data_IF_866829415778
#
_entry.id   IF_866829415778
#
_cell.length_a   1.000
_cell.length_b   1.000
_cell.length_c   1.000
_cell.angle_alpha   90.00
_cell.angle_beta   90.00
_cell.angle_gamma   90.00
#
_symmetry.space_group_name_H-M   'P 1'
#
loop_
_entity.id
_entity.type
_entity.pdbx_description
1 polymer ?
#
# COMPACT_ATOMS: atom_id res chain seq x y z
N UNK A 1 62.50 -2.53 3.65
CA UNK A 1 61.90 -2.87 2.15
C UNK A 1 61.52 -4.38 2.92
N UNK A 2 59.76 -4.47 2.93
CA UNK A 2 59.24 -5.17 3.24
C UNK A 2 58.99 -6.86 1.84
N UNK A 3 59.75 -7.57 1.88
CA UNK A 3 59.85 -8.59 1.02
C UNK A 3 58.39 -9.50 0.98
N UNK A 4 57.79 -9.23 0.35
CA UNK A 4 56.06 -10.33 0.44
C UNK A 4 56.30 -11.16 -0.61
N UNK A 5 56.10 -12.01 -0.20
CA UNK A 5 56.27 -13.53 -1.10
C UNK A 5 54.96 -13.60 -2.14
N UNK A 6 55.01 -14.77 -3.27
CA UNK A 6 54.12 -14.57 -3.99
C UNK A 6 52.72 -15.57 -3.19
N UNK A 7 53.02 -16.46 -2.49
CA UNK A 7 52.06 -17.10 -1.75
C UNK A 7 51.38 -16.04 -0.65
N UNK A 8 52.09 -15.39 0.25
CA UNK A 8 51.32 -14.22 0.93
C UNK A 8 50.50 -13.12 0.70
N UNK A 9 50.84 -13.03 -0.81
CA UNK A 9 49.37 -12.38 -2.08
C UNK A 9 48.61 -12.98 -1.66
N UNK A 10 48.52 -14.14 -2.36
CA UNK A 10 47.41 -14.89 -2.59
C UNK A 10 46.25 -14.81 -1.43
N UNK A 11 47.00 -14.92 -0.19
CA UNK A 11 46.32 -15.25 1.03
C UNK A 11 45.88 -13.41 1.74
N UNK A 12 46.46 -12.79 1.30
CA UNK A 12 45.73 -11.17 1.34
C UNK A 12 44.81 -11.14 0.63
N UNK A 13 44.73 -11.70 -0.62
CA UNK A 13 43.97 -11.32 -1.28
C UNK A 13 42.50 -12.05 -1.27
N UNK A 14 42.67 -13.55 -0.58
CA UNK A 14 41.54 -14.52 -0.45
C UNK A 14 40.86 -13.88 1.11
N UNK A 15 41.91 -13.41 2.09
CA UNK A 15 40.94 -12.53 3.36
C UNK A 15 40.38 -11.24 2.55
N UNK A 16 40.60 -10.29 1.90
CA UNK A 16 40.19 -9.38 1.73
C UNK A 16 38.91 -9.57 1.01
N UNK A 17 38.86 -10.59 -0.30
CA UNK A 17 37.86 -10.54 -0.86
C UNK A 17 36.61 -11.58 0.28
N UNK A 18 36.92 -12.84 0.84
CA UNK A 18 36.43 -13.02 2.38
C UNK A 18 35.18 -11.57 3.21
N UNK A 19 36.54 -10.74 3.57
CA UNK A 19 35.78 -9.67 4.45
C UNK A 19 34.81 -8.85 3.93
N UNK A 20 35.59 -8.74 1.97
CA UNK A 20 34.24 -7.93 1.45
C UNK A 20 32.73 -8.58 0.83
N UNK A 21 33.12 -10.29 1.23
CA UNK A 21 31.63 -10.81 1.03
C UNK A 21 31.09 -10.97 2.37
N UNK A 22 31.51 -10.47 3.42
CA UNK A 22 30.61 -10.50 4.41
C UNK A 22 29.97 -9.83 4.76
N UNK A 23 30.73 -7.81 4.56
CA UNK A 23 30.25 -6.69 4.67
C UNK A 23 29.69 -6.81 3.66
N UNK A 24 29.10 -7.22 2.55
CA UNK A 24 27.97 -7.11 1.73
C UNK A 24 26.60 -8.17 1.96
N UNK A 25 26.80 -9.12 3.01
CA UNK A 25 26.08 -9.69 3.51
C UNK A 25 25.59 -9.25 4.14
N UNK A 26 26.40 -8.71 5.11
CA UNK A 26 25.75 -7.93 6.24
C UNK A 26 24.93 -6.33 6.04
N UNK A 27 25.12 -5.78 4.99
CA UNK A 27 24.65 -4.61 4.52
C UNK A 27 23.59 -5.04 3.60
N UNK A 28 23.19 -6.13 2.82
CA UNK A 28 21.95 -6.75 2.35
C UNK A 28 20.98 -7.51 4.00
N UNK A 29 21.57 -7.62 4.70
CA UNK A 29 20.50 -8.13 5.36
C UNK A 29 19.90 -6.70 6.61
N UNK A 30 20.45 -5.90 7.43
CA UNK A 30 20.07 -4.88 7.73
C UNK A 30 19.28 -3.96 6.67
N UNK A 31 19.50 -3.87 5.76
CA UNK A 31 18.37 -2.81 4.75
C UNK A 31 17.07 -3.93 5.02
N UNK A 32 17.28 -5.26 4.47
CA UNK A 32 16.11 -5.84 4.55
C UNK A 32 15.19 -6.09 5.57
N UNK A 33 15.90 -5.87 6.99
CA UNK A 33 15.19 -5.81 8.31
C UNK A 33 14.49 -4.35 8.56
N UNK A 34 15.39 -3.32 7.91
CA UNK A 34 14.74 -2.04 8.05
C UNK A 34 13.35 -1.97 6.94
N UNK A 35 13.92 -2.56 5.95
CA UNK A 35 11.95 -2.25 5.21
C UNK A 35 11.01 -3.03 5.53
N UNK A 36 11.12 -4.40 6.34
CA UNK A 36 10.48 -5.20 6.87
C UNK A 36 9.54 -4.66 8.31
N UNK A 37 10.34 -3.94 8.80
CA UNK A 37 9.90 -2.99 10.00
C UNK A 37 9.17 -1.71 9.72
N UNK A 38 9.51 -1.03 8.94
CA UNK A 38 8.72 -0.11 8.05
C UNK A 38 7.48 -0.45 7.62
N UNK A 39 7.05 -1.18 6.47
CA UNK A 39 6.47 -1.95 5.92
C UNK A 39 4.94 -2.67 7.15
N UNK A 40 5.64 -3.43 8.29
CA UNK A 40 4.98 -3.75 9.33
C UNK A 40 4.17 -2.84 10.00
N UNK A 41 5.02 -1.68 10.29
CA UNK A 41 4.08 -0.75 11.11
C UNK A 41 3.33 0.35 9.90
N UNK A 42 3.70 0.62 8.74
CA UNK A 42 2.45 1.38 8.06
C UNK A 42 0.90 0.50 8.08
N UNK A 43 1.27 -0.51 7.32
CA UNK A 43 0.30 -1.45 7.69
C UNK A 43 -0.37 -2.06 9.01
N UNK A 44 0.38 -2.17 10.18
CA UNK A 44 -0.35 -1.66 11.57
C UNK A 44 -0.97 -0.67 11.83
N UNK A 45 -0.90 0.38 11.23
CA UNK A 45 -1.44 2.03 11.15
C UNK A 45 -2.36 1.90 10.47
N UNK A 46 -2.33 1.62 9.39
CA UNK A 46 -3.82 1.11 8.40
C UNK A 46 -4.59 0.34 9.13
N UNK A 47 -4.51 -0.96 9.34
CA UNK A 47 -4.74 -1.55 9.81
C UNK A 47 -5.65 -1.41 11.07
N UNK A 48 -5.01 -0.62 11.96
CA UNK A 48 -5.87 0.27 13.49
C UNK A 48 -6.11 1.29 12.49
N UNK A 49 -6.24 2.11 12.03
CA UNK A 49 -7.19 2.99 11.05
C UNK A 49 -8.60 2.45 10.60
N UNK A 50 -8.61 1.74 9.80
CA UNK A 50 -9.35 1.26 9.32
C UNK A 50 -10.45 0.34 10.27
N UNK A 51 -9.63 -0.35 11.06
CA UNK A 51 -10.52 -0.81 12.57
C UNK A 51 -10.88 0.25 13.49
N UNK A 52 -10.54 0.84 13.83
CA UNK A 52 -10.29 2.21 14.95
C UNK A 52 -11.63 3.41 14.51
N UNK A 53 -11.75 3.19 13.27
CA UNK A 53 -13.06 3.49 12.97
C UNK A 53 -14.46 3.51 13.06
N UNK A 54 -14.80 4.12 14.36
CA UNK A 54 -16.09 4.00 14.51
C UNK A 54 -17.06 4.25 13.55
N UNK A 55 -17.83 3.76 13.61
CA UNK A 55 -19.09 3.33 12.86
C UNK A 55 -19.90 4.56 11.85
N UNK A 56 -19.61 5.79 12.72
CA UNK A 56 -19.94 7.63 12.76
C UNK A 56 -19.32 8.29 11.75
N UNK A 57 -18.20 7.93 11.21
CA UNK A 57 -16.79 8.76 10.82
C UNK A 57 -17.27 8.66 8.43
N UNK A 58 -18.36 9.82 8.59
CA UNK A 58 -18.88 9.86 6.96
C UNK A 58 -17.95 10.36 6.12
N UNK A 59 -16.97 10.68 6.81
CA UNK A 59 -15.81 11.94 5.46
C UNK A 59 -14.87 10.94 4.98
N UNK A 60 -14.67 11.46 3.42
CA UNK A 60 -13.56 10.88 2.70
C UNK A 60 -12.53 11.32 3.60
N UNK A 61 -11.89 10.16 3.69
CA UNK A 61 -10.06 10.01 4.07
C UNK A 61 -9.04 9.90 3.31
N UNK A 62 -7.56 10.82 3.97
CA UNK A 62 -7.01 10.65 2.79
C UNK A 62 -5.95 10.40 3.88
N UNK A 63 -5.39 8.85 3.64
CA UNK A 63 -4.20 8.64 4.72
C UNK A 63 -2.87 8.39 3.88
N UNK A 64 -1.76 9.43 4.36
CA UNK A 64 -0.72 9.33 3.72
C UNK A 64 0.09 8.41 4.44
N UNK A 65 0.67 7.16 3.77
CA UNK A 65 1.22 5.80 4.38
C UNK A 65 2.76 5.93 4.48
N UNK A 66 3.52 7.21 4.04
CA UNK A 66 5.07 7.56 4.58
C UNK A 66 4.39 8.12 6.15
N UNK A 67 3.85 8.96 6.72
CA UNK A 67 3.45 9.81 7.32
C UNK A 67 2.66 9.00 8.14
N UNK A 68 1.93 7.98 7.82
CA UNK A 68 1.49 7.07 8.89
C UNK A 68 0.34 7.94 9.46
N UNK A 69 -0.68 8.76 9.04
CA UNK A 69 -1.47 9.54 9.38
C UNK A 69 -2.60 9.62 8.42
N UNK A 70 -3.91 10.16 8.62
CA UNK A 70 -5.03 10.84 7.93
C UNK A 70 -4.15 12.48 7.73
N UNK A 71 -4.55 12.81 6.45
CA UNK A 71 -3.95 14.49 6.05
C UNK A 71 -4.73 15.07 6.17
N UNK A 72 -6.09 14.94 5.35
CA UNK A 72 -7.22 15.75 4.87
C UNK A 72 -8.12 14.72 5.15
N UNK A 73 -9.15 15.55 5.81
CA UNK A 73 -10.58 14.90 5.42
C UNK A 73 -11.70 15.87 4.84
N UNK A 74 -12.83 15.23 4.25
CA UNK A 74 -13.67 16.08 3.62
C UNK A 74 -14.98 15.33 3.13
N UNK A 75 -15.89 16.67 3.63
CA UNK A 75 -17.45 15.60 3.51
C UNK A 75 -17.38 14.57 2.07
N UNK A 76 -18.65 13.74 2.66
CA UNK A 76 -18.56 13.16 1.06
C UNK A 76 -19.58 13.44 0.14
N UNK A 77 -19.36 13.86 -0.58
CA UNK A 77 -19.82 14.06 -2.46
C UNK A 77 -20.08 13.33 -3.21
N UNK A 78 -21.23 13.01 -3.95
CA UNK A 78 -21.92 12.18 -4.60
C UNK A 78 -21.06 12.09 -6.00
N UNK A 79 -20.01 13.08 -6.26
CA UNK A 79 -19.06 12.83 -7.75
C UNK A 79 -18.41 12.17 -7.26
N UNK A 80 -17.21 12.04 -6.09
CA UNK A 80 -16.83 10.76 -5.28
C UNK A 80 -17.33 9.58 -5.37
N UNK A 81 -19.20 9.55 -4.62
CA UNK A 81 -19.10 8.17 -4.39
C UNK A 81 -19.83 7.49 -5.94
N UNK A 82 -20.09 7.95 -7.05
CA UNK A 82 -20.37 7.94 -7.75
C UNK A 82 -19.04 7.10 -8.51
N UNK A 83 -18.07 7.59 -8.35
CA UNK A 83 -16.17 7.29 -8.79
C UNK A 83 -16.37 5.71 -8.38
N UNK A 84 -16.75 5.99 -6.95
CA UNK A 84 -16.44 4.43 -5.85
C UNK A 84 -17.09 3.43 -6.92
N UNK A 85 -18.43 3.69 -6.81
CA UNK A 85 -19.14 3.05 -7.68
C UNK A 85 -18.80 2.32 -9.06
N UNK A 86 -18.13 3.32 -9.69
CA UNK A 86 -17.72 2.78 -11.55
C UNK A 86 -16.20 1.51 -11.03
N UNK A 87 -15.55 2.42 -9.87
CA UNK A 87 -13.96 1.70 -9.45
C UNK A 87 -14.46 -0.31 -9.12
N UNK A 88 -15.86 -0.24 -8.51
CA UNK A 88 -16.76 -1.33 -7.98
C UNK A 88 -16.87 -2.07 -9.15
N UNK A 89 -17.63 -1.23 -10.50
CA UNK A 89 -18.08 -2.32 -11.29
C UNK A 89 -16.93 -2.44 -12.18
N UNK A 90 -15.84 -2.12 -12.26
CA UNK A 90 -14.92 -2.34 -13.27
C UNK A 90 -13.48 -3.16 -13.06
N UNK A 91 -14.19 -3.95 -11.00
CA UNK A 91 -13.09 -4.79 -11.15
C UNK A 91 -12.98 -5.82 -12.14
N UNK A 92 -11.25 -5.70 -12.04
CA UNK A 92 -10.98 -7.20 -13.66
C UNK A 92 -10.54 -8.78 -12.75
N UNK A 93 -9.57 -8.31 -11.57
CA UNK A 93 -9.51 -9.29 -10.83
C UNK A 93 -9.09 -9.38 -9.45
N UNK A 94 -8.33 -10.08 -8.58
CA UNK A 94 -7.84 -10.36 -7.31
C UNK A 94 -6.34 -9.48 -7.60
N UNK A 95 -6.15 -8.77 -6.83
CA UNK A 95 -4.40 -8.19 -6.93
C UNK A 95 -3.52 -9.26 -5.96
N UNK A 96 -2.62 -9.90 -6.73
CA UNK A 96 -1.99 -10.82 -6.58
C UNK A 96 -0.40 -10.69 -5.72
N UNK A 97 -0.34 -9.36 -5.28
CA UNK A 97 0.62 -9.10 -4.40
C UNK A 97 0.60 -9.95 -2.83
N UNK A 98 1.75 -10.51 -2.23
CA UNK A 98 1.69 -10.70 -0.87
C UNK A 98 2.03 -9.75 0.19
N UNK A 99 2.32 -8.56 0.08
CA UNK A 99 2.20 -7.10 0.33
C UNK A 99 1.63 -6.63 0.00
N UNK A 100 -0.17 -6.51 0.04
CA UNK A 100 -0.88 -5.53 -0.29
C UNK A 100 -0.89 -4.20 -0.13
N UNK A 101 0.18 -4.13 1.15
CA UNK A 101 -0.59 -2.31 1.47
C UNK A 101 0.97 -1.75 0.93
N UNK A 102 1.38 -1.10 0.38
CA UNK A 102 2.50 -0.37 -0.13
C UNK A 102 3.17 0.30 1.21
N UNK A 103 4.74 0.16 0.62
CA UNK A 103 5.61 1.23 1.60
C UNK A 103 5.22 2.52 1.98
N UNK A 104 4.58 3.25 0.82
CA UNK A 104 4.28 4.86 0.39
C UNK A 104 3.28 5.05 -0.23
N UNK A 105 2.70 6.15 -0.16
CA UNK A 105 1.51 6.49 -1.41
C UNK A 105 0.55 7.04 -0.49
N UNK A 106 -0.95 7.16 -1.15
CA UNK A 106 -1.99 7.35 -0.43
C UNK A 106 -3.20 6.13 -0.10
N UNK A 107 -3.68 6.18 0.59
CA UNK A 107 -4.79 5.38 0.70
C UNK A 107 -6.05 6.29 1.02
N UNK A 108 -7.35 6.63 0.01
CA UNK A 108 -8.14 7.29 0.05
C UNK A 108 -9.50 6.15 0.60
N UNK A 109 -9.93 6.44 1.91
CA UNK A 109 -11.36 5.80 2.50
C UNK A 109 -12.08 6.84 1.65
N UNK A 110 -13.10 6.12 1.03
CA UNK A 110 -14.44 6.38 0.62
C UNK A 110 -15.59 5.97 1.19
N UNK A 111 -16.62 6.64 1.69
CA UNK A 111 -17.92 6.25 2.19
C UNK A 111 -18.57 6.15 1.11
N UNK A 112 -19.44 4.72 0.98
CA UNK A 112 -20.85 4.60 0.13
C UNK A 112 -22.39 4.85 1.17
N UNK A 113 -22.43 6.57 1.17
CA UNK A 113 -23.44 6.58 1.78
C UNK A 113 -24.67 6.88 0.23
N UNK A 114 -25.61 6.70 0.29
CA UNK A 114 -26.08 5.14 0.87
C UNK A 114 -25.24 3.60 0.42
N UNK A 115 -25.49 3.02 1.11
CA UNK A 115 -24.53 1.42 1.39
C UNK A 115 -24.72 0.83 0.14
N UNK A 116 -23.79 0.11 -0.84
CA UNK A 116 -24.14 -0.23 -2.14
C UNK A 116 -24.13 -1.46 -2.31
N UNK A 117 -24.87 -2.07 -2.90
CA UNK A 117 -24.58 -3.57 -2.99
C UNK A 117 -24.46 -3.74 -4.70
N UNK A 118 -23.16 -5.09 -4.38
CA UNK A 118 -22.69 -5.53 -5.80
C UNK A 118 -22.43 -6.75 -5.69
N UNK A 119 -22.83 -7.14 -6.79
CA UNK A 119 -23.22 -8.27 -6.79
C UNK A 119 -21.89 -8.63 -8.69
N UNK A 120 -21.12 -9.35 -8.55
CA UNK A 120 -20.21 -9.44 -9.65
C UNK A 120 -19.64 -10.69 -8.98
N UNK A 121 -18.55 -11.34 -10.01
CA UNK A 121 -18.00 -12.35 -9.77
C UNK A 121 -16.77 -12.36 -8.81
N UNK A 122 -16.33 -11.40 -8.05
CA UNK A 122 -15.51 -10.77 -6.99
C UNK A 122 -16.53 -10.50 -5.49
N UNK A 123 -17.43 -10.32 -5.71
CA UNK A 123 -18.41 -9.29 -4.40
C UNK A 123 -19.54 -9.91 -4.80
N UNK A 124 -20.04 -10.19 -3.78
CA UNK A 124 -21.58 -10.33 -3.73
C UNK A 124 -22.02 -10.01 -2.03
N UNK A 125 -22.61 -8.92 -1.91
CA UNK A 125 -22.81 -8.14 -0.86
C UNK A 125 -22.90 -6.79 -0.90
N UNK A 126 -23.60 -6.16 0.10
CA UNK A 126 -23.42 -4.61 0.64
C UNK A 126 -22.18 -3.94 1.25
N UNK A 127 -21.38 -3.03 0.48
CA UNK A 127 -20.71 -2.03 1.09
C UNK A 127 -21.04 -1.21 1.54
N UNK A 128 -20.23 -0.98 2.68
CA UNK A 128 -20.46 0.87 3.28
C UNK A 128 -19.32 1.92 3.43
N UNK A 129 -17.78 1.38 2.75
CA UNK A 129 -17.15 1.82 2.37
C UNK A 129 -16.23 1.10 1.17
N UNK A 130 -15.35 1.66 0.39
CA UNK A 130 -14.18 1.45 0.07
C UNK A 130 -12.31 1.97 0.00
N UNK A 131 -11.69 1.16 -0.16
CA UNK A 131 -10.13 1.85 0.15
C UNK A 131 -9.55 1.73 -1.41
N UNK A 132 -9.48 2.92 -2.00
CA UNK A 132 -8.56 3.36 -3.24
C UNK A 132 -6.83 3.71 -3.00
N UNK A 133 -6.31 2.07 -2.95
CA UNK A 133 -4.86 2.67 -2.70
C UNK A 133 -4.26 3.22 -3.76
N UNK A 134 -3.72 4.26 -3.91
CA UNK A 134 -2.75 4.88 -4.32
C UNK A 134 -0.86 4.33 -4.81
N UNK A 135 -0.18 3.50 -5.02
CA UNK A 135 1.32 3.55 -4.38
C UNK A 135 2.12 4.59 -5.18
N UNK A 136 3.44 5.07 -4.25
CA UNK A 136 4.31 6.06 -4.78
C UNK A 136 4.97 5.77 -6.00
N UNK A 137 4.73 4.14 -7.01
CA UNK A 137 5.50 3.88 -7.93
C UNK A 137 4.04 3.77 -9.40
N UNK A 138 5.28 3.79 -10.45
CA UNK A 138 3.90 3.11 -11.75
C UNK A 138 2.87 2.25 -11.58
N UNK A 139 2.82 1.54 -10.54
CA UNK A 139 1.82 0.58 -10.18
C UNK A 139 0.21 1.16 -10.20
N UNK A 140 -0.53 0.51 -10.91
CA UNK A 140 -1.86 0.89 -11.13
C UNK A 140 -2.16 1.22 -9.90
N UNK A 141 -3.43 1.68 -9.51
CA UNK A 141 -4.05 2.09 -8.20
C UNK A 141 -4.91 0.66 -8.00
N UNK A 142 -5.57 0.13 -7.23
CA UNK A 142 -6.29 -0.93 -6.62
C UNK A 142 -7.22 -0.72 -5.34
N UNK A 143 -7.92 -1.50 -5.32
CA UNK A 143 -8.86 -1.47 -4.34
C UNK A 143 -8.70 -2.29 -3.17
N UNK A 144 -9.18 -1.79 -2.31
CA UNK A 144 -9.05 -3.14 -1.14
C UNK A 144 -10.51 -2.52 -0.22
N UNK A 145 -11.86 -3.57 -0.18
CA UNK A 145 -12.77 -3.80 0.71
C UNK A 145 -12.99 -4.68 0.93
N UNK A 146 -13.55 -4.28 2.90
CA UNK A 146 -13.77 -5.49 3.76
C UNK A 146 -14.90 -6.49 3.59
N UNK A 147 -14.97 -7.38 3.80
CA UNK A 147 -15.88 -8.34 3.94
C UNK A 147 -16.84 -7.93 5.42
N UNK A 148 -17.77 -8.92 5.16
CA UNK A 148 -18.77 -9.00 6.36
C UNK A 148 -18.17 -9.65 7.63
N UNK A 149 -16.73 -9.95 7.56
CA UNK A 149 -16.02 -10.41 8.47
C UNK A 149 -15.06 -9.29 8.90
N UNK A 150 -15.16 -8.33 8.29
CA UNK A 150 -13.93 -7.40 8.10
C UNK A 150 -12.47 -7.64 7.90
N UNK A 151 -12.55 -8.78 6.69
CA UNK A 151 -10.90 -8.87 6.37
C UNK A 151 -10.57 -8.42 4.87
N UNK A 152 -9.93 -7.87 4.83
CA UNK A 152 -9.74 -7.29 3.93
C UNK A 152 -9.09 -8.37 2.61
N UNK A 153 -9.85 -7.66 1.17
CA UNK A 153 -9.61 -7.89 0.12
C UNK A 153 -9.58 -7.06 -1.19
N UNK A 154 -8.33 -7.29 -1.82
CA UNK A 154 -7.91 -6.65 -3.06
C UNK A 154 -7.55 -6.68 -4.28
N UNK A 155 -8.52 -5.86 -5.08
CA UNK A 155 -8.98 -6.09 -6.16
C UNK A 155 -8.43 -4.92 -7.27
N UNK A 156 -7.74 -5.62 -8.67
CA UNK A 156 -7.12 -4.76 -9.60
C UNK A 156 -9.00 -4.27 -10.43
N UNK A 157 -8.67 -3.09 -10.54
CA UNK A 157 -9.75 -2.58 -11.87
C UNK A 157 -9.61 -1.64 -12.73
N UNK A 158 -10.22 -1.43 -14.22
CA UNK A 158 -10.06 -0.04 -14.60
C UNK A 158 -10.86 0.80 -15.09
N UNK A 159 -10.41 1.81 -14.48
CA UNK A 159 -11.64 3.18 -14.50
C UNK A 159 -10.07 3.98 -14.67
N UNK A 160 -10.66 5.52 -14.77
CA UNK A 160 -9.32 6.59 -14.40
C UNK A 160 -9.98 7.31 -12.95
N UNK A 161 -8.83 7.45 -12.15
CA UNK A 161 -8.66 7.66 -11.21
C UNK A 161 -7.95 9.15 -10.84
N UNK A 162 -7.75 10.12 -12.17
CA UNK A 162 -7.51 11.45 -12.49
C UNK A 162 -8.50 12.63 -11.67
N UNK A 163 -9.60 11.86 -12.14
CA UNK A 163 -11.24 12.65 -11.78
C UNK A 163 -11.01 12.74 -10.20
N UNK A 164 -11.37 11.38 -9.34
CA UNK A 164 -10.91 11.21 -8.14
C UNK A 164 -10.03 12.60 -7.26
N UNK A 165 -8.72 12.12 -7.64
CA UNK A 165 -7.87 12.91 -7.10
C UNK A 165 -7.70 14.21 -7.76
N UNK A 166 -8.54 14.81 -8.68
CA UNK A 166 -8.52 16.49 -8.78
C UNK A 166 -10.08 16.98 -8.07
N UNK A 167 -10.90 16.15 -7.70
CA UNK A 167 -12.03 16.34 -7.42
C UNK A 167 -11.70 16.13 -5.44
N UNK A 168 -10.57 15.82 -4.84
CA UNK A 168 -9.84 16.18 -3.80
C UNK A 168 -8.69 16.71 -3.64
N UNK A 169 -8.61 17.51 -4.55
CA UNK A 169 -7.53 18.76 -4.97
C UNK A 169 -6.04 17.76 -4.25
N UNK A 170 -5.84 16.81 -4.82
CA UNK A 170 -4.44 15.56 -4.30
C UNK A 170 -3.68 15.97 -5.66
N UNK A 171 -2.51 16.07 -5.67
CA UNK A 171 -1.69 16.03 -6.66
C UNK A 171 -0.28 15.13 -6.32
N UNK A 172 -0.64 14.09 -7.08
CA UNK A 172 0.19 12.31 -6.83
C UNK A 172 1.62 12.81 -7.33
#
# INVERSE_FOLDING_TARGET
MFKINKKQLKIYTSLALFVFCMISIIYNAVNTDKTNRFNKQSAFAFINFAISLNEESKNIEIFDIDKGQVIKSLSVNNIVHNEAIEYLKSITGMYPKVNAIPNKGYIIRIPLEPSVFVKNKWIDGTLNEIYVIFPSKEDSPYLLVLDDKQRPLFFNFNANTDTLLKNLDLEL
#
